data_IF_754086899733
#
_entry.id   IF_754086899733
#
_cell.length_a   1.000
_cell.length_b   1.000
_cell.length_c   1.000
_cell.angle_alpha   90.00
_cell.angle_beta   90.00
_cell.angle_gamma   90.00
#
_symmetry.space_group_name_H-M   'P 1'
#
loop_
_entity.id
_entity.type
_entity.pdbx_description
1 polymer ?
#
# COMPACT_ATOMS: atom_id res chain seq x y z
N UNK A 1 14.51 12.38 22.59
CA UNK A 1 14.65 11.33 21.96
C UNK A 1 13.68 11.30 20.66
N UNK A 2 12.21 12.22 20.61
CA UNK A 2 12.04 12.10 18.78
C UNK A 2 12.85 12.76 18.12
N UNK A 3 13.03 13.59 18.36
CA UNK A 3 14.19 14.57 17.53
C UNK A 3 15.07 13.85 16.90
N UNK A 4 16.06 13.17 17.61
CA UNK A 4 16.71 12.20 17.03
C UNK A 4 16.26 11.41 15.82
N UNK A 5 15.46 10.94 15.74
CA UNK A 5 14.76 10.61 14.59
C UNK A 5 13.98 11.34 13.56
N UNK A 6 13.46 11.96 14.45
CA UNK A 6 13.04 13.30 13.08
C UNK A 6 14.12 13.84 12.28
N UNK A 7 15.44 14.05 12.94
CA UNK A 7 16.62 14.60 12.38
C UNK A 7 17.42 13.93 11.35
N UNK A 8 16.80 12.18 11.83
CA UNK A 8 17.62 11.21 10.46
C UNK A 8 17.01 11.11 9.14
N UNK A 9 15.85 11.52 9.87
CA UNK A 9 14.71 11.02 8.92
C UNK A 9 14.55 12.20 7.89
N UNK A 10 14.82 13.73 8.50
CA UNK A 10 14.44 14.44 7.35
C UNK A 10 16.08 14.83 6.92
N UNK A 11 16.78 14.68 7.88
CA UNK A 11 18.25 14.24 6.63
C UNK A 11 18.74 13.49 5.74
N UNK A 12 17.57 12.95 5.26
CA UNK A 12 17.20 11.86 4.38
C UNK A 12 16.14 12.27 3.44
N UNK A 13 15.27 12.59 3.62
CA UNK A 13 13.94 12.83 3.14
C UNK A 13 14.77 14.59 2.17
N UNK A 14 15.53 15.16 2.80
CA UNK A 14 16.23 16.26 2.29
C UNK A 14 17.34 15.85 1.25
N UNK A 15 17.17 14.95 0.90
CA UNK A 15 18.60 14.75 -0.26
C UNK A 15 18.37 14.76 -1.55
N UNK A 16 19.08 15.46 -2.56
CA UNK A 16 18.38 15.57 -3.86
C UNK A 16 18.42 13.78 -4.36
N UNK A 17 17.38 13.69 -4.76
CA UNK A 17 17.13 12.33 -5.46
C UNK A 17 16.93 11.23 -3.91
N UNK A 18 15.48 11.03 -3.51
CA UNK A 18 15.48 10.38 -2.53
C UNK A 18 14.67 9.44 -3.00
N UNK A 19 14.15 8.58 -2.54
CA UNK A 19 13.49 7.10 -3.30
C UNK A 19 13.89 6.43 -4.78
N UNK A 20 15.12 6.11 -4.25
CA UNK A 20 15.92 6.01 -5.78
C UNK A 20 15.77 4.31 -6.35
N UNK A 21 15.71 3.97 -4.65
CA UNK A 21 15.73 1.96 -4.54
C UNK A 21 14.49 1.42 -3.54
N UNK A 22 14.28 0.35 -3.36
CA UNK A 22 13.83 -0.26 -2.51
C UNK A 22 14.08 0.08 -1.14
N UNK A 23 15.63 -0.55 -0.84
CA UNK A 23 15.83 0.05 0.67
C UNK A 23 15.91 1.76 0.84
N UNK A 24 15.27 2.70 0.25
CA UNK A 24 15.12 3.82 0.51
C UNK A 24 13.76 4.12 1.17
N UNK A 25 12.92 3.09 0.52
CA UNK A 25 11.50 3.11 0.96
C UNK A 25 11.48 2.41 2.41
N UNK A 26 12.17 1.42 2.23
CA UNK A 26 12.33 0.74 3.31
C UNK A 26 12.75 0.89 4.66
N UNK A 27 13.54 2.11 4.42
CA UNK A 27 14.19 2.56 5.56
C UNK A 27 13.38 3.99 6.24
N UNK A 28 12.45 4.46 4.98
CA UNK A 28 11.31 4.94 5.81
C UNK A 28 10.45 4.52 6.55
N UNK A 29 9.74 3.82 5.89
CA UNK A 29 8.37 2.80 6.67
C UNK A 29 9.41 2.08 8.10
N UNK A 30 10.65 2.05 7.89
CA UNK A 30 11.16 1.96 9.27
C UNK A 30 11.34 3.10 10.52
N UNK A 31 11.80 4.20 10.08
CA UNK A 31 11.62 5.18 10.50
C UNK A 31 10.56 6.26 10.71
N UNK A 32 9.56 5.90 10.08
CA UNK A 32 7.97 6.27 10.36
C UNK A 32 7.36 5.36 11.19
N UNK A 33 7.05 4.27 11.40
CA UNK A 33 7.16 3.35 12.27
C UNK A 33 7.56 3.42 13.62
N UNK A 34 8.73 3.98 14.39
CA UNK A 34 9.22 4.25 15.00
C UNK A 34 8.71 5.99 15.67
N UNK A 35 8.33 6.90 14.80
CA UNK A 35 7.83 7.89 14.89
C UNK A 35 6.34 7.54 15.28
N UNK A 36 5.67 6.89 14.57
CA UNK A 36 4.12 6.62 15.20
C UNK A 36 4.11 5.69 16.14
N UNK A 37 5.22 5.01 16.72
CA UNK A 37 4.98 4.62 17.95
C UNK A 37 5.14 5.20 19.07
N UNK A 38 5.77 6.60 19.14
CA UNK A 38 5.68 7.87 19.97
C UNK A 38 4.31 8.92 19.54
N UNK A 39 3.43 8.74 19.29
CA UNK A 39 2.20 9.90 18.99
C UNK A 39 1.68 9.27 20.12
N UNK A 40 0.64 10.29 20.29
CA UNK A 40 -0.69 10.01 21.12
C UNK A 40 -1.41 8.93 20.50
N UNK A 41 -2.61 8.26 21.24
CA UNK A 41 -3.03 7.36 20.87
C UNK A 41 -4.15 7.72 19.98
N UNK A 42 -4.74 8.95 20.33
CA UNK A 42 -5.03 9.56 19.05
C UNK A 42 -4.62 9.42 17.82
N UNK A 43 -3.25 10.06 17.50
CA UNK A 43 -2.51 10.14 16.41
C UNK A 43 -2.10 9.11 15.91
N UNK A 44 -1.70 7.68 16.67
CA UNK A 44 -1.58 6.89 16.32
C UNK A 44 -2.61 6.33 15.66
N UNK A 45 -4.03 6.53 16.03
CA UNK A 45 -5.28 5.95 15.16
C UNK A 45 -5.55 6.32 14.03
N UNK A 46 -5.47 7.86 13.92
CA UNK A 46 -5.44 9.05 12.71
C UNK A 46 -4.21 8.13 11.45
N UNK A 47 -3.16 7.89 11.80
CA UNK A 47 -2.25 7.35 10.77
C UNK A 47 -2.49 5.92 11.27
N UNK A 48 -3.09 5.00 10.99
CA UNK A 48 -3.24 3.90 11.33
C UNK A 48 -3.24 3.14 9.54
N UNK A 49 -3.36 3.70 8.75
CA UNK A 49 -2.47 3.26 7.39
C UNK A 49 -1.77 3.28 7.05
N UNK A 50 -0.93 4.48 7.29
CA UNK A 50 0.57 4.50 6.41
C UNK A 50 0.82 3.49 7.56
N UNK A 51 1.06 3.42 8.92
CA UNK A 51 1.34 2.22 9.64
C UNK A 51 0.72 0.80 9.39
N UNK A 52 -0.27 0.50 9.00
CA UNK A 52 -0.27 -0.60 7.93
C UNK A 52 0.74 -1.29 6.82
N UNK A 53 1.10 0.24 5.98
CA UNK A 53 1.66 -0.23 4.84
C UNK A 53 3.11 -0.12 5.48
N UNK A 54 3.70 0.62 6.46
CA UNK A 54 5.32 0.42 7.13
C UNK A 54 5.17 -0.61 7.32
N UNK A 55 4.31 -1.53 8.01
CA UNK A 55 4.34 -2.71 8.73
C UNK A 55 4.02 -3.61 7.62
N UNK A 56 3.01 -3.61 6.21
CA UNK A 56 3.49 -4.39 5.25
C UNK A 56 4.73 -4.95 4.52
N UNK A 57 5.29 -3.58 4.44
CA UNK A 57 6.42 -3.59 3.40
C UNK A 57 7.70 -4.22 4.29
N UNK A 58 7.51 -4.69 5.86
CA UNK A 58 8.37 -5.26 6.71
C UNK A 58 8.08 -7.12 7.23
N UNK A 59 6.97 -7.72 6.36
CA UNK A 59 6.42 -8.49 6.51
C UNK A 59 6.73 -9.46 5.01
N UNK A 60 6.66 -11.11 5.15
CA UNK A 60 6.07 -11.78 4.09
C UNK A 60 4.89 -11.72 3.51
N UNK A 61 3.80 -11.18 4.06
CA UNK A 61 2.65 -11.70 3.96
C UNK A 61 2.41 -10.73 5.40
N UNK A 62 0.45 -9.96 4.88
CA UNK A 62 0.04 -9.22 5.68
C UNK A 62 -1.43 -9.48 6.12
N UNK A 63 -1.09 -10.30 7.81
CA UNK A 63 -2.71 -10.94 7.76
C UNK A 63 -3.42 -10.23 9.43
N UNK A 64 -2.34 -9.10 9.75
CA UNK A 64 -3.27 -8.27 10.98
C UNK A 64 -3.34 -7.41 10.48
N UNK A 65 -4.50 -6.50 11.53
CA UNK A 65 -4.47 -5.04 11.24
C UNK A 65 -5.34 -5.14 10.23
N UNK A 66 -6.21 -5.69 9.74
CA UNK A 66 -7.20 -5.82 8.36
C UNK A 66 -8.42 -4.92 8.63
N UNK A 67 -8.25 -4.35 9.72
CA UNK A 67 -9.68 -2.94 10.02
C UNK A 67 -9.21 -2.02 9.94
N UNK A 68 -8.21 -1.62 9.60
CA UNK A 68 -7.99 -0.35 9.12
C UNK A 68 -7.89 0.15 7.31
N UNK A 69 -8.37 -1.27 6.64
CA UNK A 69 -8.35 -1.38 5.21
C UNK A 69 -9.88 -1.83 4.85
N UNK A 70 -10.46 -2.18 5.72
CA UNK A 70 -11.95 -2.89 5.81
C UNK A 70 -12.86 -2.40 4.69
N UNK A 71 -13.26 -0.69 4.99
CA UNK A 71 -13.90 0.13 3.73
C UNK A 71 -13.34 -0.27 2.41
N UNK A 72 -11.93 -0.02 2.57
CA UNK A 72 -10.89 -0.76 0.85
C UNK A 72 -11.62 -1.81 0.91
N UNK A 73 -11.42 -2.57 1.36
CA UNK A 73 -12.00 -4.28 0.79
C UNK A 73 -13.67 -4.02 0.00
N UNK A 74 -14.34 -3.74 1.27
CA UNK A 74 -15.55 -3.62 0.80
C UNK A 74 -15.82 -3.02 -0.30
N UNK A 75 -15.54 -0.97 -0.91
CA UNK A 75 -15.48 -0.48 -1.72
C UNK A 75 -14.54 -1.69 -3.05
N UNK A 76 -13.62 -2.07 -2.89
CA UNK A 76 -13.55 -3.82 -3.90
C UNK A 76 -14.57 -4.37 -4.36
N UNK A 77 -14.92 -5.07 -3.61
CA UNK A 77 -15.89 -5.99 -3.62
C UNK A 77 -17.42 -5.00 -4.44
N UNK A 78 -17.26 -4.24 -4.23
CA UNK A 78 -18.59 -3.54 -4.97
C UNK A 78 -17.76 -2.75 -6.57
N UNK A 79 -16.72 -1.81 -6.46
CA UNK A 79 -16.19 -1.39 -7.80
C UNK A 79 -14.65 -1.91 -7.66
N UNK A 80 -13.85 -3.55 -8.05
CA UNK A 80 -12.81 -3.62 -8.09
C UNK A 80 -11.83 -2.77 -8.84
N UNK A 81 -12.18 -2.26 -9.95
CA UNK A 81 -11.54 -1.24 -10.89
C UNK A 81 -11.32 -0.41 -9.97
N UNK A 82 -12.47 0.82 -9.64
CA UNK A 82 -12.21 2.16 -9.10
C UNK A 82 -11.12 2.06 -7.92
N UNK A 83 -11.64 0.96 -6.71
CA UNK A 83 -10.72 0.69 -5.32
C UNK A 83 -9.51 -0.33 -5.83
N UNK A 84 -9.62 -0.65 -6.88
CA UNK A 84 -8.32 -1.17 -6.69
C UNK A 84 -7.26 -0.56 -7.62
N UNK A 85 -7.71 0.64 -8.64
CA UNK A 85 -6.72 1.52 -8.99
C UNK A 85 -6.14 2.69 -8.15
N UNK A 86 -7.46 3.20 -7.17
CA UNK A 86 -7.25 3.47 -6.09
C UNK A 86 -5.76 3.04 -5.01
N UNK A 87 -5.72 1.59 -4.87
CA UNK A 87 -5.45 0.88 -3.80
C UNK A 87 -3.44 1.05 -4.41
N UNK A 88 -3.96 0.46 -5.45
CA UNK A 88 -2.29 0.10 -6.56
C UNK A 88 -1.45 1.65 -6.60
N UNK A 89 -1.78 2.42 -6.86
CA UNK A 89 -1.70 3.76 -7.02
C UNK A 89 -1.57 5.06 -6.12
N UNK A 90 -2.03 4.05 -3.99
CA UNK A 90 -1.91 4.41 -3.39
C UNK A 90 -2.57 5.87 -2.82
N UNK A 91 -3.48 6.27 -3.73
CA UNK A 91 -4.51 7.17 -3.27
C UNK A 91 -4.82 7.42 -2.09
N UNK A 92 -5.44 5.93 -1.28
CA UNK A 92 -5.76 6.22 0.32
C UNK A 92 -4.57 6.43 0.80
N UNK A 93 -2.97 6.10 0.69
CA UNK A 93 -2.06 6.34 1.54
C UNK A 93 -1.89 8.00 1.89
N UNK A 94 -1.68 8.13 0.20
CA UNK A 94 -0.82 9.70 0.26
C UNK A 94 -1.72 10.83 1.22
N UNK A 95 -2.88 10.88 1.17
CA UNK A 95 -3.46 11.99 2.28
C UNK A 95 -3.23 11.34 3.66
N UNK A 96 -3.05 10.33 3.85
CA UNK A 96 -2.31 9.93 5.61
C UNK A 96 -0.73 10.16 5.73
N UNK A 97 -0.29 10.08 4.68
CA UNK A 97 0.95 10.21 5.09
C UNK A 97 1.17 12.04 4.59
N UNK A 98 0.82 12.75 3.80
CA UNK A 98 1.55 13.83 3.44
C UNK A 98 1.06 14.30 4.79
N UNK A 99 -0.53 14.34 5.68
CA UNK A 99 -0.76 14.87 7.28
C UNK A 99 0.52 13.88 8.08
N UNK A 100 0.44 13.19 8.15
CA UNK A 100 1.37 12.19 9.14
C UNK A 100 3.01 13.55 9.05
N UNK A 101 3.75 13.65 7.85
CA UNK A 101 4.70 14.42 7.73
C UNK A 101 4.38 15.63 8.18
N UNK A 102 3.99 16.77 7.77
CA UNK A 102 3.18 17.61 8.65
C UNK A 102 2.79 17.73 9.94
N UNK A 103 2.42 17.12 10.56
CA UNK A 103 2.25 16.52 11.80
C UNK A 103 3.29 16.49 12.30
N UNK A 104 4.36 15.47 12.20
CA UNK A 104 5.89 15.34 12.66
C UNK A 104 6.87 16.61 12.10
N UNK A 105 6.63 17.14 11.19
CA UNK A 105 7.41 18.24 10.83
C UNK A 105 8.41 17.64 10.38
N UNK A 106 8.44 16.81 9.28
CA UNK A 106 9.46 16.21 8.25
C UNK A 106 9.10 17.28 6.91
N UNK A 107 10.11 16.90 5.56
CA UNK A 107 9.64 17.47 4.38
C UNK A 107 8.57 16.83 3.78
N UNK A 108 7.27 17.20 3.22
CA UNK A 108 6.51 16.56 2.53
C UNK A 108 6.44 16.88 1.38
N UNK A 109 7.30 15.25 1.00
CA UNK A 109 7.32 14.81 -0.15
C UNK A 109 6.25 14.32 -1.06
N UNK A 110 4.95 14.02 -0.27
CA UNK A 110 4.04 13.33 -0.44
C UNK A 110 3.25 14.83 -2.11
N UNK A 111 3.47 16.15 -1.32
CA UNK A 111 3.25 17.02 -2.19
C UNK A 111 3.77 16.97 -3.70
N UNK A 112 5.18 16.61 -3.24
CA UNK A 112 5.93 16.48 -4.67
C UNK A 112 5.80 15.54 -5.92
N UNK A 113 5.09 15.71 -6.89
CA UNK A 113 4.88 14.82 -7.75
C UNK A 113 5.46 13.22 -8.37
N UNK A 114 7.14 13.84 -8.27
CA UNK A 114 8.36 13.05 -9.03
C UNK A 114 8.51 12.35 -7.72
N UNK A 115 8.33 13.05 -6.72
CA UNK A 115 8.78 12.23 -5.35
C UNK A 115 8.04 10.79 -5.13
N UNK A 116 7.05 11.70 -5.13
CA UNK A 116 5.63 10.85 -4.80
C UNK A 116 5.81 9.66 -5.67
N UNK A 117 5.74 9.62 -7.05
CA UNK A 117 5.56 9.06 -7.89
C UNK A 117 6.62 7.71 -7.85
N UNK A 118 8.30 8.42 -7.35
CA UNK A 118 9.21 7.30 -7.10
C UNK A 118 8.79 6.54 -5.68
N UNK A 119 8.75 7.10 -4.26
CA UNK A 119 8.14 6.59 -3.47
C UNK A 119 7.37 5.55 -3.69
N UNK A 120 5.98 5.71 -4.36
CA UNK A 120 4.93 4.61 -4.80
C UNK A 120 4.88 3.77 -5.42
N UNK A 121 6.18 3.59 -6.42
CA UNK A 121 7.16 2.58 -7.16
C UNK A 121 7.55 1.67 -6.40
N UNK A 122 8.68 2.24 -5.68
CA UNK A 122 9.23 2.08 -5.19
C UNK A 122 8.59 0.76 -3.78
N UNK A 123 7.64 1.45 -3.33
CA UNK A 123 6.65 0.70 -1.94
C UNK A 123 6.42 -0.53 -3.27
N UNK A 124 5.11 -0.26 -3.83
CA UNK A 124 5.25 -1.59 -4.70
C UNK A 124 5.72 -2.52 -4.91
N UNK A 125 7.15 -2.10 -5.20
CA UNK A 125 7.92 -3.30 -5.22
C UNK A 125 8.31 -3.75 -4.25
N UNK A 126 8.71 -3.26 -2.98
CA UNK A 126 8.86 -3.81 -1.82
C UNK A 126 7.68 -4.61 -1.50
N UNK A 127 6.34 -4.58 -2.18
CA UNK A 127 4.87 -4.93 -1.70
C UNK A 127 5.10 -6.42 -2.53
N UNK A 128 5.21 -6.48 -3.58
CA UNK A 128 5.39 -7.56 -4.84
C UNK A 128 5.50 -9.05 -4.37
N UNK A 129 4.82 -9.51 -4.41
CA UNK A 129 4.87 -11.19 -3.89
C UNK A 129 4.51 -11.29 -2.40
N UNK A 130 4.11 -9.79 -1.70
CA UNK A 130 3.59 -9.60 -0.45
C UNK A 130 2.07 -9.68 -0.19
N UNK A 131 1.82 -11.24 0.18
CA UNK A 131 -0.14 -10.98 -0.16
C UNK A 131 -0.23 -10.50 1.04
N UNK A 132 -2.19 -9.25 1.20
CA UNK A 132 -2.51 -9.37 1.99
C UNK A 132 -3.35 -10.67 2.15
N UNK A 133 -3.57 -11.65 3.47
CA UNK A 133 -4.21 -12.37 3.19
C UNK A 133 -5.70 -12.20 4.31
N UNK A 134 -6.55 -12.23 3.83
CA UNK A 134 -8.17 -11.89 4.62
C UNK A 134 -8.60 -12.93 5.34
N UNK A 135 -8.68 -13.13 6.64
CA UNK A 135 -9.25 -14.05 7.16
C UNK A 135 -11.26 -13.64 7.73
N UNK A 136 -11.44 -14.33 8.54
CA UNK A 136 -12.83 -14.39 8.67
C UNK A 136 -13.54 -13.44 9.77
N UNK A 137 -12.33 -12.31 10.33
CA UNK A 137 -12.34 -11.43 11.21
C UNK A 137 -12.64 -10.32 10.20
N UNK A 138 -12.30 -9.94 8.87
CA UNK A 138 -12.87 -8.68 8.14
C UNK A 138 -14.74 -9.02 7.12
N UNK A 139 -15.23 -8.37 7.56
CA UNK A 139 -16.51 -8.39 6.50
C UNK A 139 -16.77 -8.63 5.24
N UNK A 140 -15.37 -8.35 4.87
CA UNK A 140 -15.13 -8.26 3.43
C UNK A 140 -15.04 -9.82 2.78
N UNK A 141 -15.79 -10.50 1.41
CA UNK A 141 -15.49 -10.88 0.63
C UNK A 141 -14.16 -11.12 0.32
N UNK A 142 -13.73 -10.62 -0.03
CA UNK A 142 -11.88 -9.95 -0.75
C UNK A 142 -10.99 -11.16 0.45
N UNK A 143 -10.60 -12.30 0.06
CA UNK A 143 -9.56 -12.96 0.43
C UNK A 143 -8.01 -13.14 0.24
N UNK A 144 -7.60 -12.37 -0.54
CA UNK A 144 -6.77 -12.07 -1.02
C UNK A 144 -6.22 -10.93 -2.10
N UNK A 145 -5.30 -10.15 -1.77
CA UNK A 145 -4.67 -8.96 -2.49
C UNK A 145 -3.29 -9.12 -2.69
N UNK A 146 -2.56 -8.93 -3.60
CA UNK A 146 -1.22 -9.15 -4.15
C UNK A 146 -0.95 -8.10 -4.83
N UNK A 147 0.01 -7.43 -5.12
CA UNK A 147 0.98 -6.42 -6.29
C UNK A 147 2.01 -7.32 -6.98
N UNK A 148 1.59 -7.41 -8.30
CA UNK A 148 2.29 -8.72 -9.02
C UNK A 148 2.79 -7.82 -10.39
N UNK A 149 4.24 -7.81 -10.40
CA UNK A 149 5.57 -7.15 -11.50
C UNK A 149 5.18 -7.46 -12.50
N UNK A 150 4.32 -7.08 -14.00
CA UNK A 150 4.54 -7.83 -15.36
C UNK A 150 5.64 -7.59 -16.01
N UNK A 151 6.31 -8.35 -16.38
CA UNK A 151 7.60 -7.94 -16.81
C UNK A 151 7.74 -7.57 -18.30
N UNK A 152 6.43 -8.23 -19.01
CA UNK A 152 6.11 -7.77 -20.48
C UNK A 152 5.68 -6.38 -20.66
N UNK A 153 5.34 -5.50 -19.50
CA UNK A 153 5.17 -3.99 -19.42
C UNK A 153 6.09 -3.16 -18.46
N UNK A 154 6.44 -3.78 -17.61
CA UNK A 154 7.26 -3.47 -16.59
C UNK A 154 6.66 -2.13 -15.80
N UNK A 155 4.93 -2.59 -15.63
CA UNK A 155 4.45 -2.16 -15.11
C UNK A 155 4.19 -3.13 -13.38
N UNK A 156 3.37 -2.28 -12.66
CA UNK A 156 2.85 -3.11 -11.08
C UNK A 156 1.65 -3.13 -11.14
N UNK A 157 0.83 -4.61 -11.46
CA UNK A 157 0.02 -4.93 -11.22
C UNK A 157 -1.43 -5.08 -9.59
N UNK A 158 -2.16 -5.13 -9.21
CA UNK A 158 -3.34 -5.52 -8.98
C UNK A 158 -3.74 -7.01 -8.61
N UNK A 159 -3.39 -7.72 -7.76
CA UNK A 159 -4.43 -9.37 -8.16
C UNK A 159 -5.53 -9.18 -6.74
N UNK A 160 -6.60 -9.53 -6.73
CA UNK A 160 -7.48 -9.17 -6.14
C UNK A 160 -8.25 -10.70 -5.82
N UNK A 161 -8.22 -11.55 -5.24
CA UNK A 161 -8.91 -12.81 -5.17
C UNK A 161 -10.39 -12.43 -3.94
N UNK A 162 -11.44 -12.88 -4.77
CA UNK A 162 -12.68 -12.53 -3.87
C UNK A 162 -13.41 -13.83 -3.54
N UNK A 163 -13.90 -14.01 -2.73
CA UNK A 163 -14.49 -15.37 -1.82
C UNK A 163 -15.96 -15.07 -2.87
N UNK A 164 -16.35 -15.77 -4.14
CA UNK A 164 -17.76 -16.03 -3.83
C UNK A 164 -18.38 -17.34 -3.65
N UNK A 165 -20.01 -17.59 -3.79
CA UNK A 165 -20.60 -18.81 -3.67
C UNK A 165 -20.53 -20.27 -4.81
N UNK A 166 -19.51 -19.42 -5.59
CA UNK A 166 -19.54 -20.42 -7.68
C UNK A 166 -17.76 -20.62 -7.39
N UNK A 167 -16.56 -19.92 -6.88
CA UNK A 167 -15.18 -19.80 -6.91
C UNK A 167 -14.67 -18.70 -7.23
N UNK A 168 -13.38 -19.16 -6.66
CA UNK A 168 -12.56 -17.86 -6.73
C UNK A 168 -12.41 -17.15 -8.26
N UNK A 169 -12.94 -15.67 -7.76
CA UNK A 169 -12.87 -14.28 -9.42
C UNK A 169 -11.26 -13.60 -8.90
N UNK A 170 -10.65 -13.42 -9.89
CA UNK A 170 -9.39 -12.88 -9.93
C UNK A 170 -9.71 -11.45 -10.98
N UNK A 171 -9.10 -10.25 -10.25
CA UNK A 171 -9.15 -9.09 -11.56
C UNK A 171 -7.58 -8.90 -11.40
N UNK A 172 -7.03 -8.34 -12.53
CA UNK A 172 -5.60 -7.79 -13.21
C UNK A 172 -5.90 -6.56 -13.72
N UNK A 173 -4.86 -5.79 -12.87
CA UNK A 173 -4.96 -4.16 -13.00
C UNK A 173 -3.73 -3.87 -13.51
N UNK A 174 -3.78 -2.53 -14.98
CA UNK A 174 -2.52 -2.40 -15.12
C UNK A 174 -2.67 -1.27 -16.38
N UNK A 175 -2.95 -1.79 -17.50
CA UNK A 175 -3.61 -1.31 -19.23
C UNK A 175 -4.76 -0.97 -19.26
N UNK A 176 -5.52 -1.02 -18.94
CA UNK A 176 -6.93 -0.44 -18.77
C UNK A 176 -8.01 -1.47 -19.55
N UNK A 177 -7.74 -2.58 -19.44
CA UNK A 177 -8.63 -3.67 -20.10
C UNK A 177 -9.03 -4.68 -19.08
N UNK A 178 -10.18 -5.18 -18.46
CA UNK A 178 -10.59 -5.94 -18.01
C UNK A 178 -10.62 -7.10 -18.51
N UNK A 179 -10.22 -8.25 -17.97
CA UNK A 179 -11.09 -9.65 -18.33
C UNK A 179 -11.56 -10.40 -17.30
N UNK A 180 -12.99 -9.90 -17.40
CA UNK A 180 -13.60 -11.16 -16.37
C UNK A 180 -13.01 -12.32 -16.70
N UNK A 181 -12.22 -13.18 -15.64
CA UNK A 181 -12.06 -14.78 -15.55
C UNK A 181 -13.18 -15.64 -15.64
N UNK A 182 -14.11 -15.68 -16.72
CA UNK A 182 -15.09 -16.74 -16.84
C UNK A 182 -14.20 -16.65 -18.64
N UNK A 183 -13.57 -16.23 -19.78
CA UNK A 183 -13.37 -16.30 -20.56
C UNK A 183 -12.22 -17.49 -21.26
N UNK A 184 -11.30 -17.40 -20.24
CA UNK A 184 -9.59 -18.13 -19.95
C UNK A 184 -9.59 -19.20 -19.95
N UNK A 185 -10.27 -19.85 -19.48
CA UNK A 185 -10.73 -21.58 -19.19
C UNK A 185 -11.47 -22.33 -19.92
N UNK A 186 -11.89 -22.25 -21.09
CA UNK A 186 -12.44 -22.49 -22.02
C UNK A 186 -12.12 -22.87 -23.24
N UNK A 187 -10.85 -23.20 -23.66
CA UNK A 187 -9.81 -23.38 -24.98
C UNK A 187 -8.56 -23.51 -24.52
N UNK A 188 -8.39 -24.56 -24.20
CA UNK A 188 -7.10 -25.24 -25.23
C UNK A 188 -7.00 -27.21 -24.96
#
# INVERSE_FOLDING_TARGET
>A
MIGEITEKLNRFLVRNEVFQTEPDVVYFCVEARKLLSRLSEVDRNKFALLKFYCDWALHTEKTQQLDVIEDILIEMETDVTEAGLKFVSMNYLKPNLSEFLDVVGLENFANKDDTWINFSYFLSRVLNEQPILTNTSTKSHVKSIRFKYGHKYKLIFLTVEIRDQKGTQWANFGDGKFIRLQETLGKH
#
